data_IF_303292521347
#
_entry.id   IF_303292521347
#
_cell.length_a   1.000
_cell.length_b   1.000
_cell.length_c   1.000
_cell.angle_alpha   90.00
_cell.angle_beta   90.00
_cell.angle_gamma   90.00
#
_symmetry.space_group_name_H-M   'P 1'
#
loop_
_entity.id
_entity.type
_entity.pdbx_description
1 polymer ?
#
# COMPACT_ATOMS: atom_id res chain seq x y z
N UNK A 1 -4.07 12.41 -11.71
CA UNK A 1 -5.65 12.25 -11.54
C UNK A 1 -5.70 11.95 -10.27
N UNK A 2 -6.92 12.33 -9.13
CA UNK A 2 -7.24 12.61 -7.84
C UNK A 2 -8.04 10.84 -7.72
N UNK A 3 -6.19 10.24 -7.02
CA UNK A 3 -7.49 8.55 -7.01
C UNK A 3 -8.27 8.92 -6.19
N UNK A 4 -8.76 9.69 -5.29
CA UNK A 4 -10.47 9.33 -4.38
C UNK A 4 -11.65 9.48 -5.59
N UNK A 5 -11.36 10.43 -6.44
CA UNK A 5 -12.15 10.84 -7.62
C UNK A 5 -12.97 9.67 -8.13
N UNK A 6 -11.62 8.67 -8.69
CA UNK A 6 -12.29 7.32 -9.63
C UNK A 6 -12.37 6.47 -8.42
N UNK A 7 -11.80 5.95 -7.31
CA UNK A 7 -12.62 5.10 -6.06
C UNK A 7 -13.87 5.68 -6.31
N UNK A 8 -14.30 6.72 -6.31
CA UNK A 8 -15.76 7.13 -5.97
C UNK A 8 -16.61 6.69 -7.81
N UNK A 9 -15.91 7.10 -8.60
CA UNK A 9 -16.78 6.60 -9.89
C UNK A 9 -16.68 5.26 -10.19
N UNK A 10 -15.88 4.23 -9.55
CA UNK A 10 -15.96 2.96 -9.93
C UNK A 10 -17.12 2.71 -8.51
N UNK A 11 -17.46 2.95 -7.42
CA UNK A 11 -18.28 2.62 -6.45
C UNK A 11 -19.69 2.93 -6.83
N UNK A 12 -19.53 4.30 -7.38
CA UNK A 12 -21.38 5.11 -7.53
C UNK A 12 -21.98 4.24 -9.16
N UNK A 13 -20.59 3.35 -9.81
CA UNK A 13 -21.27 3.18 -10.96
C UNK A 13 -21.71 4.19 -11.89
N UNK A 14 -21.05 5.43 -11.57
CA UNK A 14 -20.80 6.51 -12.97
C UNK A 14 -20.41 6.41 -13.90
N UNK A 15 -19.63 5.21 -14.08
CA UNK A 15 -19.07 4.76 -15.30
C UNK A 15 -18.84 2.98 -15.27
N UNK A 16 -19.55 2.85 -16.02
CA UNK A 16 -20.07 1.27 -16.96
C UNK A 16 -18.83 0.41 -17.35
N UNK A 17 -17.78 1.22 -17.60
CA UNK A 17 -16.52 0.91 -17.59
C UNK A 17 -15.34 0.13 -16.32
N UNK A 18 -14.91 1.51 -15.66
CA UNK A 18 -14.49 0.84 -14.81
C UNK A 18 -14.43 -0.04 -13.52
N UNK A 19 -15.69 -0.12 -13.42
CA UNK A 19 -15.98 -1.08 -12.59
C UNK A 19 -16.37 -2.75 -13.51
N UNK A 20 -16.47 -3.22 -14.20
CA UNK A 20 -16.14 -4.57 -15.11
C UNK A 20 -14.65 -4.66 -14.67
N UNK A 21 -13.45 -3.54 -14.72
CA UNK A 21 -12.19 -4.04 -14.89
C UNK A 21 -11.84 -4.23 -13.69
N UNK A 22 -12.37 -3.08 -12.58
CA UNK A 22 -12.11 -3.16 -11.09
C UNK A 22 -12.68 -4.73 -10.69
N UNK A 23 -13.71 -5.62 -11.00
CA UNK A 23 -13.98 -6.60 -10.77
C UNK A 23 -13.47 -7.77 -11.71
N UNK A 24 -12.71 -7.83 -12.84
CA UNK A 24 -11.59 -8.34 -13.30
C UNK A 24 -10.44 -8.78 -12.41
N UNK A 25 -9.92 -7.59 -12.18
CA UNK A 25 -8.62 -6.97 -11.25
C UNK A 25 -8.66 -7.65 -9.53
N UNK A 26 -10.20 -7.67 -8.85
CA UNK A 26 -10.46 -8.24 -7.82
C UNK A 26 -10.09 -9.81 -7.36
N UNK A 27 -10.73 -10.35 -9.19
CA UNK A 27 -11.22 -11.90 -9.58
C UNK A 27 -9.33 -12.54 -9.27
N UNK A 28 -8.74 -11.69 -10.13
CA UNK A 28 -7.18 -11.91 -10.71
C UNK A 28 -6.70 -11.70 -8.85
N UNK A 29 -6.54 -10.73 -8.01
CA UNK A 29 -6.14 -10.56 -6.40
C UNK A 29 -6.68 -12.11 -6.19
N UNK A 30 -8.05 -12.23 -5.60
CA UNK A 30 -8.38 -13.51 -5.28
C UNK A 30 -7.70 -14.82 -5.73
N UNK A 31 -6.74 -14.80 -6.83
CA UNK A 31 -6.69 -16.15 -7.45
C UNK A 31 -4.91 -16.43 -6.87
N UNK A 32 -4.54 -14.83 -6.63
CA UNK A 32 -3.20 -14.71 -6.33
C UNK A 32 -2.42 -15.04 -4.82
N UNK A 33 -1.40 -14.89 -4.79
CA UNK A 33 -0.80 -14.78 -3.20
C UNK A 33 -1.42 -13.67 -2.42
N UNK A 34 -2.08 -12.69 -3.02
CA UNK A 34 -2.30 -11.45 -2.06
C UNK A 34 -4.22 -11.60 -1.99
N UNK A 35 -4.73 -12.89 -2.17
CA UNK A 35 -6.29 -13.24 -1.69
C UNK A 35 -6.46 -12.62 -0.26
N UNK A 36 -6.80 -11.76 0.18
CA UNK A 36 -7.52 -11.39 1.62
C UNK A 36 -8.93 -11.51 2.18
N UNK A 37 -9.43 -12.67 1.45
CA UNK A 37 -11.20 -12.28 0.79
C UNK A 37 -11.93 -11.60 0.33
N UNK A 38 -12.94 -11.68 0.14
CA UNK A 38 -13.73 -10.97 -0.90
C UNK A 38 -14.10 -9.76 -0.80
N UNK A 39 -14.31 -9.01 0.36
CA UNK A 39 -14.50 -7.83 0.56
C UNK A 39 -12.86 -6.83 0.61
N UNK A 40 -12.08 -7.59 0.98
CA UNK A 40 -10.51 -6.80 0.80
C UNK A 40 -10.07 -6.92 -0.30
N UNK A 41 -10.65 -7.77 -1.20
CA UNK A 41 -10.40 -7.88 -2.82
C UNK A 41 -10.54 -6.88 -3.28
N UNK A 42 -12.01 -6.58 -3.36
CA UNK A 42 -13.04 -5.49 -3.90
C UNK A 42 -11.82 -4.12 -3.44
N UNK A 43 -12.36 -4.22 -2.34
CA UNK A 43 -11.82 -2.41 -1.94
C UNK A 43 -9.74 -2.15 -2.39
N UNK A 44 -9.34 -3.76 -2.43
CA UNK A 44 -7.86 -3.22 -3.23
C UNK A 44 -7.78 -3.28 -4.69
N UNK A 45 -8.91 -4.18 -5.21
CA UNK A 45 -8.73 -3.71 -6.83
C UNK A 45 -9.38 -2.37 -7.03
N UNK A 46 -9.72 -1.84 -6.50
CA UNK A 46 -10.63 -0.18 -6.42
C UNK A 46 -9.37 0.73 -6.33
N UNK A 47 -8.39 0.17 -5.06
CA UNK A 47 -7.40 1.10 -4.79
C UNK A 47 -6.17 1.09 -5.75
N UNK A 48 -5.90 0.38 -6.09
CA UNK A 48 -5.02 -0.24 -7.06
C UNK A 48 -5.53 0.13 -9.11
N UNK A 49 -6.87 -0.09 -9.20
CA UNK A 49 -7.27 0.58 -10.36
C UNK A 49 -7.58 2.18 -10.48
N UNK A 50 -7.60 2.42 -9.23
CA UNK A 50 -7.58 4.01 -9.56
C UNK A 50 -6.29 4.90 -9.46
N UNK A 51 -4.68 3.84 -8.60
CA UNK A 51 -3.91 4.35 -9.00
C UNK A 51 -2.78 4.25 -9.82
N UNK A 52 -3.71 3.25 -10.50
CA UNK A 52 -2.68 2.37 -11.64
C UNK A 52 -3.23 3.88 -12.83
N UNK A 53 -4.89 4.38 -12.86
CA UNK A 53 -4.96 5.24 -14.13
C UNK A 53 -4.41 6.46 -13.43
N UNK A 54 -4.36 6.76 -12.13
CA UNK A 54 -3.91 8.28 -11.70
C UNK A 54 -2.73 8.68 -11.78
N UNK A 55 -1.76 7.29 -12.36
CA UNK A 55 -0.31 7.44 -12.31
C UNK A 55 -0.07 7.31 -13.91
N UNK A 56 -0.61 6.61 -14.58
CA UNK A 56 -0.36 6.41 -16.46
C UNK A 56 -1.02 7.50 -16.78
N UNK A 57 -1.91 7.70 -16.91
CA UNK A 57 -3.18 8.45 -18.10
C UNK A 57 -3.25 9.91 -16.82
N UNK A 58 -3.44 10.93 -17.75
CA UNK A 58 -3.73 12.31 -17.77
C UNK A 58 -5.07 12.81 -17.46
N UNK A 59 -5.89 12.25 -18.12
CA UNK A 59 -7.26 11.98 -17.85
C UNK A 59 -8.07 10.69 -17.99
N UNK A 60 -9.28 10.72 -17.60
CA UNK A 60 -10.24 9.50 -17.82
C UNK A 60 -10.72 9.08 -19.86
N UNK A 61 -10.25 10.09 -20.02
CA UNK A 61 -10.12 10.52 -21.70
C UNK A 61 -9.11 9.62 -22.33
N UNK A 62 -7.92 9.64 -22.16
CA UNK A 62 -6.92 9.20 -22.53
C UNK A 62 -6.74 7.78 -22.16
N UNK A 63 -7.17 7.21 -20.91
CA UNK A 63 -7.79 5.66 -19.91
C UNK A 63 -8.52 5.17 -21.01
N UNK A 64 -9.44 5.84 -21.75
CA UNK A 64 -10.43 5.24 -22.85
C UNK A 64 -10.32 4.77 -23.64
N UNK A 65 -9.29 5.96 -24.44
CA UNK A 65 -8.50 5.96 -25.79
C UNK A 65 -7.33 4.53 -25.67
N UNK A 66 -6.86 4.33 -24.80
CA UNK A 66 -6.23 3.19 -24.63
C UNK A 66 -7.05 1.62 -24.61
N UNK A 67 -7.91 2.09 -23.55
CA UNK A 67 -9.21 0.73 -23.58
C UNK A 67 -9.45 0.49 -25.38
N UNK A 68 -10.27 1.62 -25.93
CA UNK A 68 -10.37 1.60 -27.54
C UNK A 68 -9.32 0.67 -28.37
N UNK A 69 -8.02 1.24 -27.92
CA UNK A 69 -6.81 0.90 -28.65
C UNK A 69 -6.78 -1.25 -28.88
N UNK A 70 -7.06 -1.35 -27.92
CA UNK A 70 -7.67 -2.79 -27.29
C UNK A 70 -8.70 -3.13 -27.89
N UNK A 71 -9.45 -3.16 -28.33
CA UNK A 71 -10.91 -3.26 -29.07
C UNK A 71 -12.17 -3.31 -28.46
N UNK A 72 -11.95 -2.40 -27.53
CA UNK A 72 -12.88 -1.63 -26.23
C UNK A 72 -14.08 -2.79 -25.66
N UNK A 73 -13.73 -3.92 -26.25
CA UNK A 73 -14.38 -4.61 -25.62
C UNK A 73 -13.75 -5.38 -24.47
N UNK A 74 -14.74 -6.82 -24.07
CA UNK A 74 -14.43 -7.62 -22.81
C UNK A 74 -12.79 -8.07 -23.10
N UNK A 75 -12.49 -8.39 -24.12
CA UNK A 75 -10.88 -9.24 -24.35
C UNK A 75 -10.11 -7.49 -23.75
N UNK A 76 -10.33 -6.33 -24.31
CA UNK A 76 -9.71 -5.08 -23.86
C UNK A 76 -9.85 -4.76 -22.48
N UNK A 77 -10.68 -4.62 -21.61
CA UNK A 77 -10.94 -4.99 -20.33
C UNK A 77 -10.24 -5.82 -19.45
N UNK A 78 -10.14 -7.11 -20.28
CA UNK A 78 -9.24 -8.17 -19.29
C UNK A 78 -7.78 -7.88 -19.71
N UNK A 79 -7.57 -7.54 -20.75
CA UNK A 79 -6.14 -6.87 -20.88
C UNK A 79 -5.47 -5.88 -20.18
N UNK A 80 -6.60 -4.98 -19.70
CA UNK A 80 -6.11 -3.54 -18.79
C UNK A 80 -5.92 -4.56 -17.72
N UNK A 81 -7.05 -5.04 -16.79
CA UNK A 81 -7.26 -5.38 -15.90
C UNK A 81 -5.79 -6.03 -15.67
N UNK A 82 -5.18 -7.19 -16.78
CA UNK A 82 -4.14 -8.03 -16.62
C UNK A 82 -3.14 -6.50 -16.06
N UNK A 83 -3.09 -5.92 -17.08
CA UNK A 83 -1.70 -4.50 -16.86
C UNK A 83 -1.68 -4.13 -15.10
N UNK A 84 -2.65 -4.02 -15.23
CA UNK A 84 -3.00 -2.76 -13.43
C UNK A 84 -2.70 -4.32 -12.21
N UNK A 85 -3.11 -5.72 -12.65
CA UNK A 85 -2.27 -6.71 -11.84
C UNK A 85 -1.26 -6.66 -11.91
N UNK A 86 -0.46 -6.59 -13.26
CA UNK A 86 0.88 -6.94 -12.97
C UNK A 86 1.68 -5.58 -12.50
N UNK A 87 0.96 -4.18 -12.76
CA UNK A 87 1.77 -3.13 -12.07
C UNK A 87 1.77 -3.58 -10.21
N UNK A 88 0.62 -3.74 -9.97
CA UNK A 88 0.19 -3.51 -8.21
C UNK A 88 1.03 -4.65 -8.13
N UNK A 89 1.31 -6.38 -8.47
CA UNK A 89 2.49 -7.09 -8.26
C UNK A 89 3.80 -7.03 -8.13
N UNK A 90 4.18 -6.38 -9.46
CA UNK A 90 5.73 -5.75 -9.61
C UNK A 90 6.04 -4.67 -8.62
N UNK A 91 5.26 -4.02 -8.04
CA UNK A 91 5.68 -2.81 -7.41
C UNK A 91 5.72 -2.89 -5.90
N UNK A 92 5.86 -4.19 -5.13
CA UNK A 92 6.14 -4.61 -3.52
C UNK A 92 5.48 -3.54 -2.86
N UNK A 93 4.20 -3.07 -3.40
CA UNK A 93 3.50 -2.31 -2.91
C UNK A 93 3.55 -2.14 -1.16
N UNK A 94 3.64 -1.40 -0.76
CA UNK A 94 3.78 -1.11 0.77
C UNK A 94 2.39 -0.48 1.45
N UNK A 95 0.99 -1.37 1.01
CA UNK A 95 -0.32 -0.66 1.68
C UNK A 95 -0.20 -0.90 2.83
N UNK A 96 -1.30 -0.88 3.57
CA UNK A 96 -1.54 -1.18 5.46
C UNK A 96 -1.11 -2.54 5.27
N UNK A 97 -2.26 -3.43 4.88
CA UNK A 97 -2.32 -5.04 5.14
C UNK A 97 -1.10 -5.63 4.78
N UNK A 98 -0.18 -5.38 3.68
CA UNK A 98 0.89 -5.57 2.93
C UNK A 98 2.10 -5.74 4.11
N UNK A 99 1.85 -4.38 4.63
CA UNK A 99 3.04 -4.02 5.24
C UNK A 99 3.00 -4.64 7.31
N UNK A 100 1.82 -4.85 7.55
CA UNK A 100 1.45 -5.01 8.51
C UNK A 100 1.38 -7.13 8.25
N UNK A 101 1.65 -7.81 7.38
CA UNK A 101 1.79 -8.83 7.35
C UNK A 101 2.89 -9.50 6.88
N UNK A 102 3.50 -8.49 6.50
CA UNK A 102 5.22 -8.48 6.19
C UNK A 102 5.90 -8.10 7.53
N UNK A 103 5.23 -7.40 8.42
CA UNK A 103 5.54 -7.72 10.14
C UNK A 103 5.76 -8.79 10.31
N UNK A 104 4.46 -9.26 10.29
CA UNK A 104 3.31 -10.57 11.16
C UNK A 104 3.90 -11.47 10.90
N UNK A 105 4.22 -11.83 9.50
CA UNK A 105 4.77 -12.92 9.18
C UNK A 105 6.81 -13.17 9.11
N UNK A 106 6.62 -12.34 10.02
CA UNK A 106 8.71 -11.59 9.85
C UNK A 106 9.07 -12.24 8.07
N UNK A 107 8.37 -11.95 7.24
CA UNK A 107 8.47 -12.07 5.66
C UNK A 107 9.95 -10.67 5.46
N UNK A 108 10.00 -9.86 6.06
CA UNK A 108 10.48 -8.49 6.12
C UNK A 108 11.19 -8.35 7.17
N UNK A 109 12.60 -8.34 7.53
CA UNK A 109 13.77 -7.96 8.46
C UNK A 109 13.95 -6.91 8.94
N UNK A 110 14.01 -5.59 7.11
CA UNK A 110 13.54 -4.08 8.04
C UNK A 110 12.41 -3.80 8.23
N UNK A 111 11.25 -4.19 8.10
CA UNK A 111 10.24 -3.57 8.46
C UNK A 111 9.64 -4.23 10.17
N UNK A 112 10.17 -5.39 10.42
CA UNK A 112 10.09 -6.17 11.77
C UNK A 112 11.32 -5.32 12.59
N UNK A 113 12.40 -4.81 11.96
CA UNK A 113 13.67 -4.02 12.79
C UNK A 113 13.04 -2.94 13.58
N UNK A 114 12.65 -1.92 12.07
CA UNK A 114 11.73 -1.05 12.46
C UNK A 114 10.55 -1.08 13.56
N UNK A 115 9.51 -1.96 13.68
CA UNK A 115 8.61 -2.10 14.52
C UNK A 115 9.00 -2.52 15.83
N UNK A 116 10.10 -3.28 15.60
CA UNK A 116 11.10 -3.58 16.99
C UNK A 116 11.39 -2.59 18.33
N UNK A 117 12.04 -1.67 16.94
CA UNK A 117 12.57 -0.48 17.38
C UNK A 117 11.88 0.33 18.14
N UNK A 118 10.71 0.84 17.56
CA UNK A 118 9.16 1.58 17.93
C UNK A 118 8.67 1.32 19.08
N UNK A 119 8.37 -0.36 19.26
CA UNK A 119 7.85 -1.09 20.48
C UNK A 119 8.90 -0.65 21.38
N UNK A 120 9.86 -0.47 21.64
CA UNK A 120 10.91 -0.31 22.32
C UNK A 120 10.76 1.19 23.36
N UNK A 121 10.89 1.87 22.09
CA UNK A 121 10.53 2.99 22.48
C UNK A 121 8.69 3.72 22.87
N UNK A 122 8.24 2.69 22.92
CA UNK A 122 6.64 2.65 23.33
C UNK A 122 7.26 2.21 24.48
N UNK A 123 7.96 1.03 25.26
CA UNK A 123 8.00 0.51 26.31
C UNK A 123 9.09 1.66 27.32
N UNK A 124 9.88 2.78 26.90
CA UNK A 124 10.61 3.83 27.49
C UNK A 124 9.71 4.69 27.89
N UNK A 125 8.47 4.81 27.24
CA UNK A 125 7.51 5.72 27.63
C UNK A 125 6.46 5.84 28.56
N UNK A 126 5.79 6.45 28.69
CA UNK A 126 4.62 6.56 29.52
C UNK A 126 3.82 6.10 29.17
N UNK A 127 3.32 5.44 27.90
CA UNK A 127 2.27 4.75 26.88
C UNK A 127 2.74 3.68 26.93
N UNK A 128 3.70 2.88 27.65
CA UNK A 128 4.29 1.47 28.08
C UNK A 128 3.08 0.68 28.43
N UNK A 129 2.11 -0.55 27.82
CA UNK A 129 1.82 -1.51 28.05
C UNK A 129 1.92 -2.75 28.24
N UNK A 130 2.79 -2.98 28.12
CA UNK A 130 3.96 -4.73 28.31
C UNK A 130 3.81 -4.51 26.65
N UNK A 131 5.05 -5.79 27.11
CA UNK A 131 5.83 -6.15 25.52
C UNK A 131 4.65 -6.50 24.21
N UNK A 132 3.89 -7.45 24.49
CA UNK A 132 3.13 -7.46 23.73
C UNK A 132 2.06 -6.92 23.22
N UNK A 133 1.48 -5.58 23.95
CA UNK A 133 0.41 -5.04 23.51
C UNK A 133 1.62 -3.45 22.46
N UNK A 134 2.41 -3.13 23.27
CA UNK A 134 3.80 -2.50 22.54
C UNK A 134 4.06 -2.83 21.44
N UNK A 135 4.18 -4.12 20.89
CA UNK A 135 4.59 -4.43 19.74
C UNK A 135 3.42 -4.38 18.76
N UNK A 136 1.89 -4.86 19.14
CA UNK A 136 0.74 -4.87 18.74
C UNK A 136 0.19 -3.45 17.69
N UNK A 137 0.37 -2.18 19.10
CA UNK A 137 0.48 -1.03 18.70
C UNK A 137 2.06 -0.24 17.85
N UNK A 138 2.75 -0.95 17.82
CA UNK A 138 4.39 -0.61 17.19
C UNK A 138 3.84 -1.04 15.70
N UNK A 139 3.54 -2.08 15.46
CA UNK A 139 3.01 -2.66 13.95
C UNK A 139 2.20 -2.65 13.57
N UNK A 140 0.82 -1.70 14.19
CA UNK A 140 -0.53 -0.74 13.39
C UNK A 140 0.37 0.27 12.94
N UNK A 141 1.26 1.08 13.77
CA UNK A 141 1.28 2.73 13.66
C UNK A 141 2.49 2.65 12.33
N UNK A 142 3.42 1.76 12.84
CA UNK A 142 4.29 1.00 11.61
C UNK A 142 3.55 0.83 10.05
N UNK A 143 2.76 0.05 9.99
CA UNK A 143 1.68 -0.11 8.91
C UNK A 143 1.17 1.27 8.34
N UNK A 144 0.23 1.71 9.21
CA UNK A 144 -0.86 2.57 8.91
C UNK A 144 0.52 4.01 8.42
N UNK A 145 1.69 4.34 9.09
CA UNK A 145 3.05 5.41 8.92
C UNK A 145 3.44 4.91 7.19
N UNK A 146 3.83 4.17 7.18
CA UNK A 146 4.85 3.20 6.21
C UNK A 146 3.57 3.37 5.01
N UNK A 147 2.64 2.97 5.11
CA UNK A 147 1.85 3.11 3.77
C UNK A 147 1.21 4.29 3.17
N UNK A 148 1.08 5.07 4.07
CA UNK A 148 0.82 6.67 3.68
C UNK A 148 1.76 7.41 3.28
N UNK A 149 3.63 6.95 3.79
CA UNK A 149 4.34 8.13 2.67
C UNK A 149 4.96 7.47 1.88
N UNK A 150 5.10 5.98 1.40
CA UNK A 150 5.96 5.27 0.69
C UNK A 150 5.00 4.00 -0.42
N UNK A 151 5.22 4.51 -1.81
CA UNK A 151 4.36 3.40 -2.53
C UNK A 151 4.54 2.30 -2.50
N UNK A 152 6.74 2.19 -2.21
CA UNK A 152 7.07 0.34 -2.47
C UNK A 152 8.39 0.69 -1.77
N UNK A 153 8.71 0.09 -1.48
CA UNK A 153 10.27 -0.77 -0.81
C UNK A 153 10.90 -0.23 -1.03
N UNK A 154 11.68 0.64 -2.36
CA UNK A 154 12.76 1.13 -2.73
C UNK A 154 12.80 2.80 -2.37
N UNK A 155 11.44 3.30 -2.58
CA UNK A 155 11.23 4.28 -2.05
C UNK A 155 11.94 4.90 -0.15
N UNK A 156 10.89 3.79 0.43
CA UNK A 156 11.32 3.48 1.77
C UNK A 156 12.84 3.23 1.63
N UNK A 157 13.40 1.92 1.58
CA UNK A 157 14.92 1.88 1.81
C UNK A 157 15.60 3.36 1.58
N UNK A 158 15.31 3.63 0.50
CA UNK A 158 16.42 5.14 -0.04
C UNK A 158 15.98 5.99 1.13
N UNK A 159 14.83 5.92 1.66
CA UNK A 159 14.71 7.24 2.94
C UNK A 159 15.50 6.77 4.20
N UNK A 160 15.47 5.49 4.44
CA UNK A 160 16.01 4.94 5.35
C UNK A 160 17.69 5.17 5.35
N UNK A 161 17.89 4.83 4.21
CA UNK A 161 19.84 4.91 3.77
C UNK A 161 20.20 6.49 3.88
N UNK A 162 18.83 7.55 3.12
CA UNK A 162 19.71 9.04 3.74
C UNK A 162 19.02 9.14 4.92
N UNK A 163 18.57 8.89 5.82
CA UNK A 163 18.78 9.25 7.13
C UNK A 163 19.62 8.40 7.86
N UNK A 164 20.57 7.53 7.44
CA UNK A 164 21.67 6.86 7.70
C UNK A 164 22.70 7.01 7.21
N UNK A 165 22.62 8.14 6.35
CA UNK A 165 23.92 8.20 5.48
C UNK A 165 24.57 7.47 4.92
N UNK A 166 23.66 6.17 4.75
CA UNK A 166 24.63 5.29 3.75
C UNK A 166 25.05 3.98 5.29
N UNK A 167 24.55 4.09 6.17
CA UNK A 167 24.64 3.15 7.47
C UNK A 167 23.87 2.63 8.17
N UNK A 168 23.07 1.51 7.62
CA UNK A 168 21.84 0.64 7.62
C UNK A 168 21.25 0.75 8.81
N UNK A 169 22.16 0.09 9.95
CA UNK A 169 21.39 0.72 11.52
C UNK A 169 21.10 1.92 11.81
N UNK A 170 21.86 3.18 11.53
CA UNK A 170 21.71 3.92 11.65
C UNK A 170 20.05 4.59 11.15
N UNK A 171 20.50 3.98 9.89
CA UNK A 171 19.33 4.30 9.12
C UNK A 171 17.98 3.89 9.68
N UNK A 172 17.88 2.94 10.36
CA UNK A 172 16.61 2.37 11.00
C UNK A 172 16.40 2.72 12.08
N UNK A 173 17.51 3.20 12.92
CA UNK A 173 16.92 3.91 14.27
C UNK A 173 16.91 5.44 14.02
N UNK A 174 16.94 5.89 13.39
CA UNK A 174 16.45 7.19 12.89
C UNK A 174 15.29 7.24 12.41
N UNK A 175 14.81 5.98 11.81
CA UNK A 175 13.56 6.14 10.86
C UNK A 175 12.11 5.50 11.83
N UNK A 176 12.93 5.17 12.86
CA UNK A 176 12.23 4.58 13.69
C UNK A 176 11.74 5.65 14.90
N UNK A 177 12.97 6.80 15.11
CA UNK A 177 12.68 7.73 15.69
C UNK A 177 11.47 8.81 14.86
N UNK A 178 11.21 8.76 13.44
CA UNK A 178 10.41 9.37 12.95
C UNK A 178 9.32 8.93 12.95
N UNK A 179 8.90 7.66 13.25
CA UNK A 179 7.66 6.91 12.78
C UNK A 179 6.96 7.15 14.29
N UNK A 180 8.15 6.69 15.56
CA UNK A 180 7.46 6.76 16.78
C UNK A 180 7.43 8.46 17.26
N UNK A 181 8.29 9.33 16.73
CA UNK A 181 7.42 11.10 16.87
C UNK A 181 6.17 11.38 16.22
N UNK A 182 5.79 10.77 15.11
CA UNK A 182 4.48 10.85 14.82
C UNK A 182 3.13 9.89 15.40
N UNK A 183 3.73 9.09 15.90
CA UNK A 183 2.73 8.32 16.92
C UNK A 183 2.86 9.24 17.99
N UNK A 184 3.24 9.49 18.90
CA UNK A 184 3.46 10.22 19.81
C UNK A 184 2.43 12.00 19.53
N UNK A 185 2.80 12.70 18.26
CA UNK A 185 2.46 13.60 18.21
C UNK A 185 0.99 13.40 17.84
N UNK A 186 0.26 12.28 17.05
CA UNK A 186 -1.22 11.96 16.66
C UNK A 186 -1.77 11.47 18.19
N UNK A 187 -1.51 10.84 19.31
CA UNK A 187 -1.87 10.98 20.29
C UNK A 187 -1.86 12.13 21.54
N UNK A 188 -1.93 13.32 20.99
CA UNK A 188 -1.83 14.26 21.52
C UNK A 188 -3.32 15.06 20.77
#
# INVERSE_FOLDING_TARGET
MNVEIIINKIRNLEDVILKPITDIVALKISKGSYDGGPENNITKAEEITAEYISENHSTLDDFYEELTMLDGGIKGMEAIAGTIYQYYTARDHLDFETVKNNISGKKDITLKTITDLVAYKIAESADDQGVDLNFISAQTFVAEYISRNFKNTEELETKISKLGKGKDMQGLSAFADVVYNHFVNKSK
#
